data_IF_009082783079
#
_entry.id   IF_009082783079
#
_cell.length_a   1.000
_cell.length_b   1.000
_cell.length_c   1.000
_cell.angle_alpha   90.00
_cell.angle_beta   90.00
_cell.angle_gamma   90.00
#
_symmetry.space_group_name_H-M   'P 1'
#
loop_
_entity.id
_entity.type
_entity.pdbx_description
1 polymer ?
#
# COMPACT_ATOMS: atom_id res chain seq x y z
N UNK A 1 20.41 -0.94 -4.32
CA UNK A 1 19.37 -0.16 -3.82
C UNK A 1 20.32 1.09 -3.05
N UNK A 2 20.95 0.80 -1.99
CA UNK A 2 21.67 1.52 -1.33
C UNK A 2 22.12 2.91 -2.12
N UNK A 3 23.13 2.70 -3.56
CA UNK A 3 23.52 3.55 -3.73
C UNK A 3 22.90 4.57 -4.63
N UNK A 4 21.61 4.25 -5.35
CA UNK A 4 20.48 4.83 -5.59
C UNK A 4 19.65 5.40 -4.59
N UNK A 5 19.57 4.63 -3.31
CA UNK A 5 19.10 5.88 -2.64
C UNK A 5 19.68 7.13 -1.95
N UNK A 6 21.06 6.55 -1.85
CA UNK A 6 21.77 7.60 -1.01
C UNK A 6 22.30 8.91 -1.82
N UNK A 7 21.94 8.45 -3.59
CA UNK A 7 21.97 9.56 -4.25
C UNK A 7 20.90 10.39 -5.03
N UNK A 8 19.85 10.15 -4.17
CA UNK A 8 18.22 10.35 -4.75
C UNK A 8 18.37 11.55 -3.61
N UNK A 9 17.98 12.74 -4.52
CA UNK A 9 17.30 13.74 -3.06
C UNK A 9 16.10 14.01 -3.56
N UNK A 10 15.12 13.60 -2.43
CA UNK A 10 13.80 14.30 -2.35
C UNK A 10 13.66 16.08 -2.39
N UNK A 11 13.30 16.92 -3.28
CA UNK A 11 13.65 17.92 -3.20
C UNK A 11 12.51 18.94 -2.53
N UNK A 12 11.51 18.25 -2.32
CA UNK A 12 10.11 18.74 -1.71
C UNK A 12 10.16 17.90 -0.50
N UNK A 13 10.85 17.11 0.33
CA UNK A 13 10.97 16.39 1.24
C UNK A 13 11.22 17.14 3.04
N UNK A 14 11.73 18.52 2.54
CA UNK A 14 12.13 19.29 3.81
C UNK A 14 10.96 19.50 4.86
N UNK A 15 10.48 19.08 5.96
CA UNK A 15 10.00 18.89 6.78
C UNK A 15 8.96 20.30 6.84
N UNK A 16 9.83 21.68 6.52
CA UNK A 16 9.00 22.89 6.98
C UNK A 16 8.25 23.21 5.73
N UNK A 17 8.49 22.45 4.39
CA UNK A 17 8.05 22.42 3.41
C UNK A 17 6.86 21.30 3.51
N UNK A 18 6.89 20.47 4.12
CA UNK A 18 5.52 19.53 4.27
C UNK A 18 4.78 20.42 5.12
N UNK A 19 5.00 20.42 6.34
CA UNK A 19 4.14 21.41 7.36
C UNK A 19 3.93 22.45 6.81
N UNK A 20 4.56 23.65 5.81
CA UNK A 20 3.47 24.30 5.13
C UNK A 20 2.61 24.04 3.91
N UNK A 21 2.57 23.11 3.52
CA UNK A 21 1.61 22.48 2.67
C UNK A 21 0.50 21.90 3.31
N UNK A 22 0.64 21.16 4.48
CA UNK A 22 -0.18 20.54 5.09
C UNK A 22 -1.14 21.58 5.76
N UNK A 23 -0.40 22.47 6.71
CA UNK A 23 -0.99 23.42 7.24
C UNK A 23 -1.70 24.60 6.14
N UNK A 24 -0.95 25.23 5.43
CA UNK A 24 -1.32 25.96 4.50
C UNK A 24 -2.46 25.95 3.67
N UNK A 25 -2.42 24.86 2.87
CA UNK A 25 -3.25 23.95 2.10
C UNK A 25 -3.65 22.76 2.12
N UNK A 26 -3.62 22.60 3.28
CA UNK A 26 -4.60 20.85 3.63
C UNK A 26 -4.16 19.72 3.06
N UNK A 27 -2.88 19.90 2.41
CA UNK A 27 -2.53 18.52 1.80
C UNK A 27 -2.34 17.36 2.72
N UNK A 28 -2.07 16.30 2.42
CA UNK A 28 -1.81 14.76 3.32
C UNK A 28 -0.12 14.78 3.24
N UNK A 29 0.40 14.05 4.27
CA UNK A 29 1.52 13.41 3.89
C UNK A 29 1.74 13.08 3.15
N UNK A 30 2.51 12.97 2.08
CA UNK A 30 3.70 12.24 1.03
C UNK A 30 4.09 11.45 1.42
N UNK A 31 4.85 10.17 1.06
CA UNK A 31 5.96 9.23 1.03
C UNK A 31 6.59 8.92 -0.05
N UNK A 32 7.89 8.71 0.45
CA UNK A 32 8.77 8.38 -0.73
C UNK A 32 9.13 6.92 -0.75
N UNK A 33 7.92 6.38 -0.27
CA UNK A 33 7.93 4.76 -0.23
C UNK A 33 6.97 3.97 -0.46
N UNK A 34 6.84 2.73 -1.30
CA UNK A 34 5.34 2.25 -1.15
C UNK A 34 4.73 1.98 0.12
N UNK A 35 3.20 2.12 0.49
CA UNK A 35 2.36 2.16 1.15
C UNK A 35 1.27 0.81 1.38
N UNK A 36 1.56 -0.28 2.19
CA UNK A 36 0.92 -1.05 2.88
C UNK A 36 -0.58 -0.59 3.68
N UNK A 37 -1.28 -0.82 3.15
CA UNK A 37 -2.40 -0.25 4.29
C UNK A 37 -3.30 -1.83 4.53
N UNK A 38 -3.02 -2.12 6.02
CA UNK A 38 -4.25 -3.45 6.75
C UNK A 38 -5.45 -2.59 7.34
N UNK A 39 -6.72 -3.14 6.92
CA UNK A 39 -7.79 -3.23 7.72
C UNK A 39 -7.43 -3.75 8.84
N UNK A 40 -8.17 -2.87 9.82
CA UNK A 40 -8.20 -2.96 10.98
C UNK A 40 -9.67 -3.29 11.40
N UNK A 41 -10.16 -4.25 12.59
CA UNK A 41 -10.98 -4.60 13.31
C UNK A 41 -12.41 -3.21 13.82
N UNK A 42 -11.08 -2.48 14.15
CA UNK A 42 -12.09 -1.04 14.26
C UNK A 42 -12.77 -0.34 13.22
N UNK A 43 -12.31 -0.26 12.12
CA UNK A 43 -12.59 0.16 10.61
C UNK A 43 -11.46 1.53 10.15
N UNK A 44 -10.30 1.47 10.99
CA UNK A 44 -9.42 1.99 10.85
C UNK A 44 -8.45 1.44 9.68
N UNK A 45 -7.42 2.20 9.31
CA UNK A 45 -6.21 1.02 8.70
C UNK A 45 -4.53 1.21 9.33
N UNK A 46 -3.80 0.51 8.90
CA UNK A 46 -2.33 0.69 9.85
C UNK A 46 -1.57 -0.05 8.65
N UNK A 47 -0.62 1.53 8.61
CA UNK A 47 0.20 1.19 7.51
C UNK A 47 1.55 0.26 7.65
N UNK A 48 1.88 -0.59 7.12
CA UNK A 48 2.81 -1.78 7.18
C UNK A 48 4.36 -1.78 6.02
N UNK A 49 4.26 -1.14 5.85
CA UNK A 49 4.91 -1.21 4.58
C UNK A 49 6.29 -1.67 4.76
N UNK A 50 6.98 -1.05 5.24
CA UNK A 50 8.14 -1.03 5.98
C UNK A 50 7.95 -2.88 7.55
N UNK A 51 7.20 -2.72 7.95
CA UNK A 51 7.10 -4.17 8.28
C UNK A 51 7.18 -5.51 6.98
N UNK A 52 6.47 -5.00 6.38
CA UNK A 52 6.21 -6.43 5.19
C UNK A 52 7.23 -6.77 4.21
N UNK A 53 8.13 -5.87 4.25
CA UNK A 53 9.09 -6.12 3.20
C UNK A 53 9.02 -5.66 1.98
N UNK A 54 8.00 -4.52 1.76
CA UNK A 54 7.84 -3.84 0.41
C UNK A 54 8.18 -2.95 0.32
N UNK A 55 8.45 -1.81 1.41
CA UNK A 55 8.68 -0.29 0.90
C UNK A 55 9.28 0.28 -0.05
N UNK A 56 10.19 -0.22 -0.55
CA UNK A 56 11.32 0.57 -1.14
C UNK A 56 11.67 -1.19 -2.44
N UNK A 57 11.20 -0.09 -3.38
CA UNK A 57 11.35 -1.19 -5.03
C UNK A 57 11.52 -0.08 -6.03
N UNK A 58 12.28 1.00 -6.03
CA UNK A 58 12.82 2.31 -6.44
C UNK A 58 11.52 2.96 -7.14
N UNK A 59 11.24 3.19 -7.99
CA UNK A 59 9.98 4.27 -8.74
C UNK A 59 8.79 3.58 -9.12
N UNK A 60 8.59 2.89 -8.17
CA UNK A 60 7.15 2.22 -8.21
C UNK A 60 6.18 2.78 -8.98
N UNK A 61 5.21 2.08 -9.83
CA UNK A 61 3.85 2.74 -10.73
C UNK A 61 2.52 1.78 -10.15
N UNK A 62 2.60 0.32 -10.97
CA UNK A 62 1.28 -0.48 -10.21
C UNK A 62 1.73 -1.36 -9.77
N UNK A 63 1.22 -1.45 -8.43
CA UNK A 63 1.31 -2.16 -7.72
C UNK A 63 -0.38 -3.39 -7.72
N UNK A 64 0.36 -5.19 -7.84
CA UNK A 64 -0.94 -5.41 -7.81
C UNK A 64 -1.20 -6.87 -7.26
N UNK A 65 -2.37 -7.29 -6.32
CA UNK A 65 -2.23 -8.24 -5.71
C UNK A 65 -2.80 -9.22 -6.82
N UNK A 66 -2.32 -10.48 -6.59
CA UNK A 66 -2.55 -11.66 -7.42
C UNK A 66 -2.44 -13.07 -6.26
N UNK A 67 -2.77 -14.25 -6.41
CA UNK A 67 -2.56 -15.36 -6.02
C UNK A 67 -1.76 -16.22 -6.78
N UNK A 68 -0.15 -15.52 -7.58
CA UNK A 68 0.72 -16.01 -8.81
C UNK A 68 0.74 -17.49 -8.29
N UNK A 69 0.81 -17.84 -6.96
CA UNK A 69 1.70 -19.37 -6.99
C UNK A 69 0.11 -20.16 -6.36
N UNK A 70 -0.75 -19.92 -6.26
CA UNK A 70 -2.18 -20.37 -6.09
C UNK A 70 -1.78 -21.16 -4.74
N UNK A 71 -1.44 -20.90 -3.60
CA UNK A 71 -1.57 -20.99 -2.31
C UNK A 71 -2.60 -20.85 -1.53
N UNK A 72 -3.26 -19.52 -1.89
CA UNK A 72 -4.19 -18.74 -1.31
C UNK A 72 -3.65 -17.64 -0.55
N UNK A 73 -2.13 -17.28 -0.53
CA UNK A 73 -2.52 -15.98 -0.28
C UNK A 73 -2.56 -15.01 -1.34
N UNK A 74 -2.60 -13.30 -0.98
CA UNK A 74 -1.64 -12.49 -1.93
C UNK A 74 -0.22 -12.55 -1.89
N UNK A 75 0.00 -12.52 -3.13
CA UNK A 75 0.99 -12.28 -3.49
C UNK A 75 1.50 -10.64 -4.43
N UNK A 76 2.38 -9.86 -4.70
CA UNK A 76 2.65 -8.45 -5.25
C UNK A 76 3.50 -8.85 -5.97
N UNK A 77 3.02 -8.03 -7.47
CA UNK A 77 3.50 -7.47 -8.24
C UNK A 77 4.38 -5.85 -8.50
N UNK A 78 4.90 -5.38 -8.71
CA UNK A 78 5.75 -3.99 -8.51
C UNK A 78 5.77 -3.43 -9.81
N UNK A 79 5.75 -3.11 -10.90
CA UNK A 79 6.08 -2.21 -12.16
C UNK A 79 6.56 -1.56 -11.43
N UNK A 80 7.77 -0.88 -12.34
CA UNK A 80 8.89 0.51 -12.06
C UNK A 80 10.16 0.82 -12.73
N UNK A 81 10.45 1.60 -12.63
CA UNK A 81 11.14 2.60 -13.63
C UNK A 81 10.96 4.25 -14.11
N UNK A 82 11.70 4.84 -14.62
CA UNK A 82 11.49 6.26 -15.40
C UNK A 82 12.51 6.25 -16.16
N UNK A 83 12.18 7.32 -17.12
CA UNK A 83 13.38 7.80 -18.17
C UNK A 83 14.48 8.26 -17.48
N UNK A 84 14.30 8.84 -16.70
CA UNK A 84 15.38 9.99 -15.88
C UNK A 84 15.10 10.04 -15.00
N UNK A 85 16.26 10.25 -13.83
CA UNK A 85 16.34 10.46 -12.16
C UNK A 85 16.14 12.21 -12.24
N UNK A 86 15.23 13.04 -12.11
CA UNK A 86 15.53 14.24 -11.85
C UNK A 86 16.20 14.47 -10.32
N UNK A 87 16.03 13.61 -9.41
CA UNK A 87 15.95 13.66 -7.85
C UNK A 87 17.37 13.27 -8.06
N UNK A 88 18.38 12.40 -8.48
CA UNK A 88 19.87 12.23 -9.01
C UNK A 88 20.63 13.47 -8.31
N UNK A 89 21.73 13.27 -7.27
CA UNK A 89 22.12 14.12 -6.40
C UNK A 89 23.80 14.58 -7.28
N UNK A 90 24.41 13.87 -7.97
CA UNK A 90 25.15 14.62 -8.87
C UNK A 90 24.85 15.38 -9.68
N UNK A 91 23.52 14.70 -10.62
CA UNK A 91 22.72 15.86 -11.57
C UNK A 91 22.59 17.40 -10.99
N UNK A 92 21.46 17.17 -9.77
CA UNK A 92 21.22 18.20 -9.10
C UNK A 92 22.33 19.27 -9.22
N UNK A 93 23.53 18.66 -8.62
CA UNK A 93 24.86 19.70 -7.95
C UNK A 93 25.30 19.96 -9.33
N UNK A 94 25.23 19.57 -10.24
CA UNK A 94 25.99 19.71 -11.52
C UNK A 94 24.68 21.30 -12.23
N UNK A 95 23.71 20.90 -12.49
CA UNK A 95 22.29 22.04 -12.69
C UNK A 95 22.70 23.19 -11.95
N UNK A 96 22.92 22.89 -10.39
CA UNK A 96 22.95 23.93 -10.05
C UNK A 96 24.32 24.39 -9.75
N UNK A 97 25.23 24.10 -10.63
CA UNK A 97 26.25 25.08 -10.52
C UNK A 97 26.54 26.06 -11.55
N UNK A 98 27.20 27.38 -10.73
CA UNK A 98 27.18 28.85 -11.34
C UNK A 98 27.76 28.85 -12.47
N UNK A 99 28.13 27.71 -13.21
CA UNK A 99 28.61 27.60 -14.81
C UNK A 99 27.24 27.15 -15.14
N UNK A 100 26.94 26.31 -15.14
CA UNK A 100 25.25 26.06 -15.77
C UNK A 100 24.56 26.69 -15.83
N UNK A 101 23.62 27.22 -14.27
CA UNK A 101 23.00 28.90 -14.37
C UNK A 101 23.19 30.06 -14.96
N UNK A 102 24.34 30.19 -15.23
CA UNK A 102 24.33 31.63 -16.55
C UNK A 102 23.92 31.22 -17.71
N UNK A 103 24.20 29.67 -18.13
CA UNK A 103 24.09 29.33 -19.28
C UNK A 103 22.79 29.11 -19.73
N UNK A 104 21.78 28.57 -18.16
CA UNK A 104 20.70 27.85 -18.86
C UNK A 104 19.60 28.79 -19.26
N UNK A 105 19.62 30.53 -19.30
CA UNK A 105 18.87 31.36 -19.65
C UNK A 105 18.84 31.46 -21.28
N UNK A 106 19.59 30.72 -21.85
CA UNK A 106 19.66 31.18 -23.13
C UNK A 106 19.75 30.27 -24.69
N UNK A 107 19.72 28.67 -24.33
CA UNK A 107 19.65 28.02 -25.29
C UNK A 107 19.36 26.65 -25.05
N UNK A 108 18.52 25.86 -26.20
CA UNK A 108 17.68 24.28 -25.87
C UNK A 108 19.06 23.77 -26.29
N UNK A 109 20.30 23.76 -26.59
CA UNK A 109 21.21 22.82 -26.72
C UNK A 109 21.58 22.63 -25.22
N UNK A 110 21.95 23.58 -24.41
CA UNK A 110 22.31 23.12 -22.88
C UNK A 110 21.09 22.63 -21.94
N UNK A 111 19.99 23.22 -22.18
CA UNK A 111 18.76 22.01 -21.33
C UNK A 111 19.11 20.78 -22.52
N UNK A 112 19.38 20.13 -23.72
CA UNK A 112 19.85 18.72 -24.39
C UNK A 112 20.66 18.30 -23.65
N UNK A 113 22.09 18.86 -23.02
CA UNK A 113 22.78 18.89 -22.61
C UNK A 113 22.83 18.14 -21.29
N UNK A 114 22.10 19.03 -20.25
CA UNK A 114 21.38 18.62 -18.83
C UNK A 114 20.77 17.29 -19.03
N UNK A 115 19.84 17.24 -20.32
CA UNK A 115 19.07 15.80 -20.09
C UNK A 115 19.37 14.37 -20.52
N UNK A 116 20.94 14.56 -21.09
CA UNK A 116 21.92 13.64 -21.59
C UNK A 116 22.33 13.50 -20.55
N UNK A 117 22.53 13.76 -19.29
CA UNK A 117 23.79 14.08 -18.63
C UNK A 117 22.54 13.77 -17.24
N UNK A 118 21.59 13.55 -17.00
CA UNK A 118 20.59 12.62 -16.19
C UNK A 118 20.46 11.37 -16.27
N UNK A 119 20.74 10.63 -15.33
CA UNK A 119 20.99 9.28 -15.00
C UNK A 119 19.65 8.46 -15.63
N UNK A 120 19.74 7.46 -16.09
CA UNK A 120 18.87 6.47 -16.88
C UNK A 120 18.31 5.91 -15.06
N UNK A 121 16.36 6.01 -15.26
CA UNK A 121 15.91 4.81 -14.12
C UNK A 121 15.43 3.59 -14.62
N UNK A 122 16.06 3.21 -15.76
CA UNK A 122 15.74 1.67 -15.72
C UNK A 122 15.84 0.55 -14.68
N UNK A 123 14.96 -0.11 -14.07
CA UNK A 123 14.98 -0.96 -12.91
C UNK A 123 14.30 -1.98 -13.55
N UNK A 124 14.63 -3.23 -12.34
CA UNK A 124 13.59 -4.63 -12.84
C UNK A 124 12.11 -4.50 -12.10
N UNK A 125 11.23 -5.10 -12.86
CA UNK A 125 9.87 -5.30 -11.82
C UNK A 125 10.63 -5.69 -10.54
N UNK A 126 9.16 -6.08 -9.22
CA UNK A 126 9.24 -6.84 -8.70
C UNK A 126 7.93 -7.85 -8.49
N UNK A 127 8.55 -9.05 -7.78
CA UNK A 127 7.11 -9.95 -7.68
C UNK A 127 7.52 -10.45 -5.98
N UNK A 128 7.02 -10.27 -4.98
CA UNK A 128 6.57 -10.70 -3.71
C UNK A 128 5.73 -11.96 -3.52
N UNK A 129 6.11 -12.79 -2.57
CA UNK A 129 5.49 -13.99 -2.49
C UNK A 129 4.63 -13.47 -0.79
N UNK A 130 3.77 -13.27 -0.77
CA UNK A 130 2.44 -13.49 0.69
C UNK A 130 2.66 -14.61 1.55
N UNK A 131 1.87 -14.54 2.68
CA UNK A 131 1.86 -15.68 3.22
C UNK A 131 0.77 -15.22 4.36
N UNK A 132 0.86 -16.67 4.95
CA UNK A 132 0.03 -16.35 6.68
C UNK A 132 0.75 -14.71 6.93
N UNK A 133 1.42 -14.60 7.37
CA UNK A 133 2.12 -13.18 8.15
C UNK A 133 2.35 -12.30 7.05
N UNK A 134 2.22 -10.94 7.49
CA UNK A 134 2.29 -9.43 6.71
C UNK A 134 3.55 -9.43 6.31
N UNK A 135 4.30 -10.36 6.26
CA UNK A 135 5.90 -10.32 5.60
C UNK A 135 5.71 -10.60 4.13
N UNK A 136 6.13 -10.43 3.49
CA UNK A 136 6.61 -10.39 1.86
C UNK A 136 8.13 -10.99 1.60
N UNK A 137 8.08 -12.29 0.82
CA UNK A 137 9.01 -12.69 0.24
C UNK A 137 9.59 -12.12 -1.36
N UNK A 138 10.88 -11.43 -1.22
CA UNK A 138 11.48 -11.30 -2.60
C UNK A 138 11.32 -12.24 -3.30
N UNK A 139 10.62 -12.58 -4.40
CA UNK A 139 10.76 -13.73 -5.28
C UNK A 139 11.33 -13.18 -6.63
N UNK A 140 11.53 -12.07 -7.06
CA UNK A 140 11.99 -11.38 -8.64
C UNK A 140 12.97 -12.31 -9.02
N UNK A 141 13.93 -12.85 -8.19
CA UNK A 141 14.86 -13.29 -9.07
C UNK A 141 14.58 -15.14 -9.09
N UNK A 142 13.39 -15.61 -8.71
CA UNK A 142 12.71 -16.81 -9.12
C UNK A 142 11.92 -16.65 -10.18
N UNK A 143 10.74 -15.89 -10.10
CA UNK A 143 9.48 -15.99 -10.69
C UNK A 143 9.49 -14.92 -11.88
N UNK A 144 10.15 -14.19 -11.85
CA UNK A 144 10.49 -13.09 -12.98
C UNK A 144 12.15 -12.89 -13.66
N UNK A 145 11.96 -12.61 -15.09
CA UNK A 145 13.31 -11.93 -15.67
C UNK A 145 13.97 -10.64 -15.08
N UNK A 146 14.91 -10.48 -14.44
CA UNK A 146 15.73 -8.86 -13.90
C UNK A 146 15.37 -8.01 -15.02
N UNK A 147 14.98 -7.78 -16.20
CA UNK A 147 15.28 -7.42 -17.14
C UNK A 147 15.18 -5.96 -16.95
N UNK A 148 16.03 -4.74 -16.71
CA UNK A 148 16.17 -3.55 -16.54
C UNK A 148 15.22 -2.90 -17.47
N UNK A 149 13.86 -2.01 -17.14
CA UNK A 149 12.64 -1.84 -18.06
C UNK A 149 12.50 -0.59 -17.48
N UNK A 150 11.63 0.43 -18.07
CA UNK A 150 10.36 1.49 -17.73
C UNK A 150 9.29 0.75 -17.55
N UNK A 151 8.98 -0.16 -16.49
CA UNK A 151 7.42 -0.16 -16.92
C UNK A 151 6.33 0.79 -15.63
N UNK A 152 5.46 0.49 -16.94
CA UNK A 152 4.24 1.50 -16.12
C UNK A 152 3.06 0.77 -15.57
N UNK A 153 2.10 0.74 -16.96
CA UNK A 153 0.94 0.18 -16.69
C UNK A 153 0.89 -1.49 -16.93
N UNK A 154 0.17 -2.37 -15.65
CA UNK A 154 0.51 -3.47 -15.54
C UNK A 154 -1.23 -4.09 -15.29
N UNK A 155 -1.41 -5.00 -15.87
CA UNK A 155 -2.60 -5.66 -15.72
C UNK A 155 -2.42 -7.36 -15.44
N UNK A 156 -3.51 -7.92 -15.17
CA UNK A 156 -3.29 -9.41 -14.86
C UNK A 156 -4.79 -9.87 -15.40
N UNK A 157 -4.19 -11.05 -16.04
CA UNK A 157 -5.64 -12.41 -15.90
C UNK A 157 -4.96 -13.55 -16.76
N UNK A 158 -5.87 -14.88 -17.03
CA UNK A 158 -5.86 -15.96 -17.52
C UNK A 158 -5.11 -15.28 -18.84
N UNK A 159 -4.03 -15.15 -19.92
CA UNK A 159 -4.38 -14.94 -20.80
C UNK A 159 -4.24 -15.97 -21.93
N UNK A 160 -3.60 -17.27 -21.41
CA UNK A 160 -3.30 -18.32 -21.82
C UNK A 160 -4.67 -19.09 -21.75
N UNK A 161 -5.32 -19.14 -20.57
CA UNK A 161 -6.42 -19.96 -20.79
C UNK A 161 -6.40 -21.15 -19.99
N UNK A 162 -5.19 -21.66 -19.25
CA UNK A 162 -4.72 -22.31 -18.03
C UNK A 162 -5.22 -22.56 -16.49
N UNK A 163 -5.35 -21.54 -16.39
CA UNK A 163 -6.21 -21.22 -14.48
C UNK A 163 -5.70 -20.62 -13.88
N UNK A 164 -3.84 -20.01 -14.36
CA UNK A 164 -3.14 -19.26 -13.13
C UNK A 164 -3.09 -17.65 -13.50
N UNK A 165 -2.81 -16.85 -12.99
CA UNK A 165 -2.64 -15.24 -13.40
C UNK A 165 -1.29 -15.04 -14.24
N UNK A 166 -1.27 -14.43 -15.36
CA UNK A 166 -0.19 -14.17 -15.90
C UNK A 166 -0.15 -12.52 -15.70
N UNK A 167 0.52 -12.06 -15.95
CA UNK A 167 0.80 -10.21 -16.37
C UNK A 167 1.62 -9.76 -17.42
N UNK A 168 1.04 -8.88 -17.95
CA UNK A 168 1.68 -8.12 -18.63
C UNK A 168 1.46 -6.60 -18.66
N UNK A 169 2.91 -5.73 -18.81
CA UNK A 169 3.73 -4.74 -18.34
C UNK A 169 4.05 -4.18 -19.93
N UNK A 170 3.36 -2.78 -19.64
CA UNK A 170 3.61 -1.56 -21.04
C UNK A 170 4.88 -1.38 -20.35
N UNK A 171 6.03 -0.91 -21.13
CA UNK A 171 7.34 -0.60 -21.08
C UNK A 171 7.51 0.82 -21.89
N UNK A 172 7.95 1.85 -21.25
CA UNK A 172 8.18 3.07 -22.52
C UNK A 172 9.24 2.25 -22.83
N UNK A 173 9.39 2.91 -24.68
CA UNK A 173 10.68 2.53 -25.86
C UNK A 173 11.30 1.46 -25.58
N UNK A 174 10.34 0.69 -25.14
CA UNK A 174 10.62 -1.31 -25.33
C UNK A 174 9.02 -2.10 -25.41
N UNK A 175 9.38 -2.98 -26.02
CA UNK A 175 8.29 -4.22 -26.28
C UNK A 175 7.04 -4.33 -24.80
N UNK A 176 6.36 -4.33 -24.63
CA UNK A 176 5.60 -5.04 -24.01
C UNK A 176 6.36 -6.04 -23.09
N UNK A 177 6.49 -6.29 -21.95
CA UNK A 177 6.65 -7.38 -21.12
C UNK A 177 5.20 -8.56 -21.09
N UNK A 178 4.85 -9.79 -20.86
CA UNK A 178 4.20 -10.66 -21.15
C UNK A 178 5.23 -11.84 -20.47
N UNK A 179 4.50 -12.02 -18.77
CA UNK A 179 4.90 -12.72 -18.15
C UNK A 179 3.79 -14.28 -18.30
N UNK A 180 4.07 -15.12 -18.60
CA UNK A 180 3.58 -16.37 -18.56
C UNK A 180 3.55 -17.00 -17.72
N UNK A 181 2.97 -17.19 -16.26
CA UNK A 181 3.08 -18.10 -15.26
C UNK A 181 2.65 -19.89 -15.70
N UNK A 182 3.35 -20.34 -14.91
CA UNK A 182 3.03 -21.87 -15.33
C UNK A 182 3.32 -22.67 -13.36
N UNK A 183 1.72 -22.07 -12.83
CA UNK A 183 1.87 -22.81 -11.48
C UNK A 183 0.62 -23.70 -11.63
N UNK A 184 0.05 -24.02 -12.23
CA UNK A 184 -0.92 -24.47 -12.76
C UNK A 184 -0.81 -26.30 -12.68
N UNK A 185 0.23 -26.34 -13.04
CA UNK A 185 0.78 -28.09 -12.91
C UNK A 185 0.74 -28.66 -11.36
N UNK A 186 0.76 -27.36 -10.13
CA UNK A 186 0.68 -27.83 -8.96
C UNK A 186 0.01 -27.71 -7.99
N UNK A 187 -1.12 -26.61 -7.75
CA UNK A 187 -1.98 -26.18 -7.44
C UNK A 187 -3.43 -26.12 -8.66
N UNK A 188 -4.58 -25.83 -7.44
CA UNK A 188 -6.01 -25.80 -8.34
C UNK A 188 -6.16 -24.39 -8.13
N UNK A 189 -7.33 -24.06 -9.00
CA UNK A 189 -7.81 -22.64 -9.09
C UNK A 189 -9.22 -23.02 -8.82
N UNK A 190 -9.62 -21.70 -9.15
CA UNK A 190 -11.27 -21.18 -9.57
C UNK A 190 -11.13 -20.22 -9.75
N UNK A 191 -11.87 -19.54 -11.00
CA UNK A 191 -12.64 -18.86 -11.55
C UNK A 191 -13.74 -18.04 -11.84
N UNK A 192 -14.32 -17.11 -10.92
CA UNK A 192 -15.71 -16.21 -11.22
C UNK A 192 -15.70 -14.90 -12.15
N UNK A 193 -17.02 -15.46 -13.12
CA UNK A 193 -17.00 -14.76 -13.78
C UNK A 193 -18.59 -14.21 -13.71
N UNK A 194 -18.89 -12.76 -13.89
CA UNK A 194 -20.58 -12.25 -13.29
C UNK A 194 -21.17 -12.12 -14.85
N UNK A 195 -22.50 -12.38 -14.55
CA UNK A 195 -23.49 -11.73 -15.61
C UNK A 195 -24.07 -10.93 -14.84
N UNK A 196 -24.40 -9.70 -14.19
CA UNK A 196 -24.97 -9.35 -13.30
C UNK A 196 -26.01 -8.54 -14.50
N UNK A 197 -26.29 -7.07 -14.39
CA UNK A 197 -27.01 -6.59 -14.97
C UNK A 197 -26.98 -5.77 -16.36
N UNK A 198 -27.70 -4.91 -17.01
CA UNK A 198 -27.08 -4.83 -18.46
C UNK A 198 -26.27 -3.55 -18.25
N UNK A 199 -26.51 -2.46 -16.83
CA UNK A 199 -25.84 -1.23 -16.28
C UNK A 199 -24.31 -1.74 -15.93
N UNK A 200 -23.77 -2.98 -15.15
CA UNK A 200 -23.11 -3.88 -15.22
C UNK A 200 -22.98 -4.46 -15.36
N UNK A 201 -22.77 -5.24 -16.29
CA UNK A 201 -22.48 -6.48 -16.76
C UNK A 201 -21.96 -7.33 -15.89
N UNK A 202 -20.61 -7.35 -15.81
CA UNK A 202 -19.24 -7.51 -15.35
C UNK A 202 -19.62 -7.61 -13.44
N UNK A 203 -20.56 -7.18 -13.02
CA UNK A 203 -21.23 -7.45 -11.49
C UNK A 203 -19.43 -6.36 -10.74
N UNK A 204 -19.06 -5.54 -11.54
CA UNK A 204 -18.07 -5.04 -10.96
C UNK A 204 -18.69 -4.41 -9.10
N UNK A 205 -17.84 -4.51 -7.95
CA UNK A 205 -18.58 -4.48 -7.10
C UNK A 205 -18.67 -5.51 -6.36
N UNK A 206 -18.91 -6.76 -6.85
CA UNK A 206 -19.28 -8.30 -6.50
C UNK A 206 -18.11 -9.02 -5.14
N UNK A 207 -18.65 -8.88 -3.97
CA UNK A 207 -18.12 -9.62 -3.13
C UNK A 207 -17.84 -10.94 -2.77
N UNK A 208 -16.88 -11.42 -2.70
CA UNK A 208 -16.88 -13.16 -2.54
C UNK A 208 -16.26 -13.60 -1.49
N UNK A 209 -16.89 -14.52 -0.73
CA UNK A 209 -16.22 -15.00 0.44
C UNK A 209 -15.98 -16.91 -0.20
N UNK A 210 -14.71 -17.09 -0.06
CA UNK A 210 -14.62 -18.69 0.08
C UNK A 210 -14.29 -19.46 0.86
N UNK A 211 -15.16 -20.52 1.59
CA UNK A 211 -14.60 -21.16 2.41
C UNK A 211 -14.10 -22.68 1.90
N UNK A 212 -12.89 -23.08 2.61
CA UNK A 212 -12.12 -23.94 2.53
C UNK A 212 -11.68 -24.96 3.73
N UNK A 213 -11.83 -26.04 4.18
CA UNK A 213 -11.22 -26.16 5.19
C UNK A 213 -10.97 -25.57 6.97
N UNK A 214 -12.01 -24.66 6.94
CA UNK A 214 -12.05 -24.11 8.09
C UNK A 214 -11.24 -22.70 7.63
N UNK A 215 -10.45 -22.15 6.63
CA UNK A 215 -9.72 -21.17 5.90
C UNK A 215 -11.27 -20.37 5.23
N UNK A 216 -10.84 -19.06 5.36
CA UNK A 216 -11.09 -18.41 4.23
C UNK A 216 -10.58 -17.45 3.26
N UNK A 217 -11.14 -17.20 2.03
CA UNK A 217 -10.70 -16.28 1.32
C UNK A 217 -11.39 -15.20 0.66
N UNK A 218 -11.09 -13.75 0.32
CA UNK A 218 -11.87 -13.01 0.40
C UNK A 218 -11.20 -12.25 -0.55
N UNK A 219 -12.13 -11.96 -1.81
CA UNK A 219 -12.29 -11.00 -2.40
C UNK A 219 -13.53 -9.91 -3.05
N UNK A 220 -13.12 -8.97 -3.94
CA UNK A 220 -13.96 -7.93 -4.54
C UNK A 220 -13.57 -7.89 -6.00
N UNK A 221 -14.57 -8.04 -6.92
CA UNK A 221 -14.67 -7.56 -8.14
C UNK A 221 -13.97 -6.03 -8.49
N UNK A 222 -13.06 -6.00 -8.94
CA UNK A 222 -12.09 -4.08 -9.00
C UNK A 222 -11.37 -4.79 -9.98
N UNK A 223 -11.67 -4.38 -11.37
CA UNK A 223 -10.84 -4.43 -12.76
C UNK A 223 -9.76 -3.68 -12.45
N UNK A 224 -10.16 -2.64 -12.11
CA UNK A 224 -9.13 -0.98 -12.43
C UNK A 224 -8.30 -1.33 -11.10
N UNK A 225 -7.13 -1.68 -11.70
CA UNK A 225 -5.83 -1.81 -10.73
C UNK A 225 -5.36 -1.43 -11.19
N UNK A 226 -3.98 -0.86 -10.67
CA UNK A 226 -2.08 -0.93 -11.00
C UNK A 226 -2.62 1.13 -11.54
N UNK A 227 -1.76 1.42 -12.37
CA UNK A 227 -1.18 2.57 -12.98
C UNK A 227 -1.71 2.51 -14.19
N UNK A 228 -2.80 3.52 -14.34
CA UNK A 228 -3.94 3.71 -15.82
C UNK A 228 -4.03 2.52 -16.69
N UNK A 229 -4.20 1.34 -15.90
CA UNK A 229 -4.96 -0.07 -15.76
C UNK A 229 -5.92 -0.53 -15.77
N UNK A 230 -6.71 -1.62 -16.29
CA UNK A 230 -7.34 -2.14 -15.91
C UNK A 230 -6.99 -3.89 -16.27
N UNK A 231 -7.67 -4.91 -15.46
CA UNK A 231 -7.12 -6.15 -15.40
C UNK A 231 -8.74 -6.74 -15.83
N UNK A 232 -8.87 -8.14 -16.38
CA UNK A 232 -9.42 -8.77 -16.41
C UNK A 232 -10.87 -9.06 -15.27
N UNK A 233 -11.87 -8.95 -16.02
CA UNK A 233 -13.38 -8.59 -15.04
C UNK A 233 -13.52 -10.33 -14.42
N UNK A 234 -13.07 -10.43 -13.73
CA UNK A 234 -12.73 -11.70 -13.07
C UNK A 234 -12.47 -11.95 -11.65
N UNK A 235 -13.06 -12.88 -10.65
CA UNK A 235 -12.26 -13.09 -9.43
C UNK A 235 -11.60 -14.37 -9.44
N UNK A 236 -10.30 -14.44 -9.24
CA UNK A 236 -9.60 -15.91 -9.17
C UNK A 236 -9.19 -16.13 -7.83
N UNK A 237 -9.15 -17.02 -7.34
CA UNK A 237 -8.74 -17.79 -6.01
C UNK A 237 -8.00 -19.31 -6.58
N UNK A 238 -6.67 -19.39 -5.79
CA UNK A 238 -5.70 -20.37 -5.41
C UNK A 238 -6.06 -21.59 -4.79
N UNK A 239 -5.96 -22.59 -4.88
CA UNK A 239 -6.12 -23.40 -3.87
C UNK A 239 -5.08 -24.80 -3.59
N UNK A 240 -4.16 -25.07 -2.83
CA UNK A 240 -3.13 -25.54 -3.26
C UNK A 240 -3.26 -26.94 -3.54
N UNK A 241 -4.12 -27.67 -2.41
CA UNK A 241 -4.68 -29.12 -2.53
C UNK A 241 -6.16 -29.21 -2.18
N UNK A 242 -6.80 -28.50 -2.27
CA UNK A 242 -8.80 -28.88 -2.27
C UNK A 242 -9.07 -29.14 -4.06
N UNK A 243 -9.31 -30.12 -3.79
CA UNK A 243 -10.63 -30.86 -4.80
C UNK A 243 -11.79 -29.80 -5.02
N UNK A 244 -12.57 -29.44 -3.79
CA UNK A 244 -13.39 -28.90 -3.75
C UNK A 244 -13.92 -27.74 -2.62
N UNK A 245 -14.75 -26.96 -2.71
CA UNK A 245 -14.64 -25.29 -2.02
C UNK A 245 -16.07 -25.87 -1.43
N UNK A 246 -15.79 -25.64 0.24
CA UNK A 246 -16.75 -26.39 0.59
C UNK A 246 -18.84 -25.41 0.85
N UNK A 247 -18.04 -24.02 0.59
CA UNK A 247 -19.01 -22.95 0.46
C UNK A 247 -18.65 -21.37 -0.63
N UNK A 248 -19.24 -21.22 -1.12
CA UNK A 248 -18.70 -19.54 -1.64
C UNK A 248 -19.88 -18.47 -1.96
N UNK A 249 -19.75 -17.70 -0.81
CA UNK A 249 -21.18 -16.59 -0.71
C UNK A 249 -20.40 -15.50 -1.34
N UNK A 250 -21.60 -15.19 -2.22
CA UNK A 250 -21.46 -14.02 -3.23
C UNK A 250 -22.58 -12.97 -2.90
N UNK A 251 -21.64 -11.71 -2.29
CA UNK A 251 -22.47 -10.78 -2.34
C UNK A 251 -22.81 -9.78 -3.57
N UNK A 252 -23.78 -9.15 -3.88
CA UNK A 252 -24.14 -8.58 -5.20
C UNK A 252 -23.91 -7.08 -5.05
N UNK A 253 -23.41 -6.01 -5.99
CA UNK A 253 -23.88 -4.80 -5.55
C UNK A 253 -24.98 -4.36 -5.01
N UNK A 254 -26.12 -4.96 -5.42
CA UNK A 254 -27.34 -4.38 -4.76
C UNK A 254 -27.58 -4.72 -3.11
N UNK A 255 -26.18 -5.04 -2.48
CA UNK A 255 -26.49 -5.63 -1.12
C UNK A 255 -27.39 -6.91 -1.23
N UNK A 256 -27.43 -7.69 -2.33
CA UNK A 256 -28.03 -9.35 -2.07
C UNK A 256 -27.42 -10.01 -1.86
N UNK A 257 -27.61 -11.55 -1.95
CA UNK A 257 -26.64 -12.39 -1.56
C UNK A 257 -26.99 -13.40 -1.70
N UNK A 258 -26.17 -14.54 -2.59
CA UNK A 258 -26.39 -16.20 -2.66
C UNK A 258 -25.18 -16.73 -2.32
N UNK A 259 -25.64 -18.39 -2.00
CA UNK A 259 -24.54 -18.87 -1.75
C UNK A 259 -24.14 -20.46 -2.11
N UNK A 260 -23.00 -20.82 -3.00
CA UNK A 260 -22.95 -21.98 -3.98
C UNK A 260 -22.26 -23.13 -2.55
N UNK A 261 -22.73 -24.08 -2.65
CA UNK A 261 -22.43 -25.64 -2.16
C UNK A 261 -21.25 -26.41 -2.83
N UNK A 262 -20.36 -27.20 -2.02
CA UNK A 262 -19.19 -27.83 -2.55
C UNK A 262 -19.16 -28.00 -4.48
N UNK A 263 -18.69 -26.42 -4.33
CA UNK A 263 -18.07 -25.96 -5.78
C UNK A 263 -16.83 -27.05 -6.09
N UNK A 264 -16.59 -27.74 -7.10
CA UNK A 264 -15.57 -28.42 -7.51
C UNK A 264 -14.27 -27.27 -8.09
N UNK A 265 -12.67 -27.65 -8.08
CA UNK A 265 -12.02 -26.56 -8.50
C UNK A 265 -11.70 -26.63 -9.93
N UNK A 266 -10.70 -25.79 -10.29
CA UNK A 266 -9.82 -26.27 -11.82
C UNK A 266 -11.17 -26.22 -13.12
N UNK A 267 -11.99 -24.92 -12.61
CA UNK A 267 -12.93 -24.51 -13.44
C UNK A 267 -13.19 -23.03 -13.80
N UNK A 268 -13.86 -22.29 -14.85
CA UNK A 268 -14.21 -21.12 -14.54
C UNK A 268 -15.70 -21.15 -14.85
N UNK A 269 -16.35 -20.38 -13.43
CA UNK A 269 -17.84 -20.27 -13.41
C UNK A 269 -18.53 -19.16 -14.07
N UNK A 270 -19.08 -18.83 -14.19
CA UNK A 270 -20.52 -17.73 -14.74
C UNK A 270 -21.32 -17.76 -13.66
N UNK A 271 -21.39 -16.75 -13.26
CA UNK A 271 -22.24 -16.78 -11.64
C UNK A 271 -23.46 -15.55 -12.45
N UNK A 272 -24.77 -15.96 -11.90
CA UNK A 272 -25.85 -14.64 -12.43
C UNK A 272 -26.42 -14.64 -11.32
N UNK A 273 -27.45 -13.41 -10.44
CA UNK A 273 -28.08 -13.53 -9.26
C UNK A 273 -29.41 -14.57 -9.73
N UNK A 274 -28.99 -15.63 -8.73
CA UNK A 274 -30.55 -16.72 -8.74
C UNK A 274 -30.77 -16.95 -7.10
N UNK A 275 -32.06 -16.79 -6.64
CA UNK A 275 -32.37 -16.94 -5.48
C UNK A 275 -31.98 -16.14 -4.33
N UNK A 276 -31.25 -14.99 -4.68
CA UNK A 276 -30.76 -13.81 -3.59
C UNK A 276 -31.83 -12.98 -2.63
N UNK A 277 -31.07 -12.56 -1.42
CA UNK A 277 -31.50 -12.65 -0.02
C UNK A 277 -30.92 -11.62 0.38
N UNK A 278 -31.57 -10.71 0.83
CA UNK A 278 -30.39 -9.55 1.29
C UNK A 278 -29.36 -9.75 2.09
N UNK A 279 -29.03 -9.12 2.26
CA UNK A 279 -27.06 -8.92 3.24
C UNK A 279 -27.37 -7.82 3.97
N UNK A 280 -26.97 -8.23 5.19
CA UNK A 280 -27.07 -7.11 6.17
C UNK A 280 -25.23 -6.71 6.66
N UNK A 281 -24.83 -5.76 6.39
CA UNK A 281 -23.65 -5.26 6.87
C UNK A 281 -23.32 -4.94 7.65
N UNK A 282 -24.28 -4.35 8.40
CA UNK A 282 -23.87 -4.38 10.12
C UNK A 282 -23.77 -5.48 10.46
N UNK A 283 -24.36 -6.94 10.26
CA UNK A 283 -24.11 -7.88 11.03
C UNK A 283 -22.83 -8.39 11.40
N UNK A 284 -21.72 -7.88 10.06
CA UNK A 284 -20.69 -7.96 10.41
C UNK A 284 -19.79 -7.52 11.29
N UNK A 285 -20.19 -6.15 11.97
CA UNK A 285 -19.66 -5.34 12.89
C UNK A 285 -19.97 -6.12 13.92
N UNK A 286 -18.65 -6.15 15.05
CA UNK A 286 -18.79 -6.31 15.91
C UNK A 286 -18.59 -5.26 17.03
N UNK A 287 -19.69 -5.03 17.75
CA UNK A 287 -19.05 -3.92 18.68
C UNK A 287 -18.86 -4.28 20.12
N UNK A 288 -17.63 -4.06 19.66
CA UNK A 288 -16.57 -4.25 21.39
C UNK A 288 -17.05 -3.45 22.29
N UNK A 289 -17.45 -3.64 23.27
CA UNK A 289 -17.48 -2.47 24.26
C UNK A 289 -16.55 -2.29 24.45
N UNK A 290 -15.35 -1.27 24.54
CA UNK A 290 -14.23 -0.98 25.25
C UNK A 290 -13.73 -0.78 26.58
N UNK A 291 -13.19 -1.25 26.68
CA UNK A 291 -12.45 -1.51 28.12
C UNK A 291 -12.65 -0.43 28.89
N UNK A 292 -11.62 1.01 28.36
CA UNK A 292 -11.90 1.95 28.61
C UNK A 292 -12.62 2.93 27.85
N UNK A 293 -13.60 3.92 28.06
CA UNK A 293 -14.01 4.97 27.85
C UNK A 293 -13.81 6.48 28.25
N UNK A 294 -13.35 7.17 27.10
CA UNK A 294 -13.02 8.91 27.48
C UNK A 294 -14.18 9.03 28.63
N UNK A 295 -13.74 9.98 29.73
CA UNK A 295 -14.62 10.69 30.29
C UNK A 295 -14.74 12.28 29.93
N UNK A 296 -15.89 12.18 30.10
CA UNK A 296 -17.09 13.53 29.55
C UNK A 296 -16.44 14.67 30.35
N UNK A 297 -15.34 14.89 31.05
CA UNK A 297 -15.24 15.79 32.19
C UNK A 297 -14.04 15.10 32.25
N UNK A 298 -12.78 16.33 32.36
CA UNK A 298 -11.62 15.85 32.45
C UNK A 298 -11.38 15.93 34.04
N UNK A 299 -12.17 16.06 34.79
CA UNK A 299 -11.50 15.84 36.28
C UNK A 299 -11.23 16.83 36.55
N UNK A 300 -10.80 17.86 36.42
CA UNK A 300 -10.37 19.07 36.98
C UNK A 300 -8.96 19.10 35.93
N UNK A 301 -8.39 17.79 35.00
CA UNK A 301 -7.19 18.10 34.83
C UNK A 301 -7.36 18.93 33.77
N UNK A 302 -6.82 19.64 33.87
CA UNK A 302 -6.98 20.97 32.89
C UNK A 302 -5.05 21.28 32.25
N UNK A 303 -4.61 20.50 31.73
CA UNK A 303 -3.60 20.46 30.87
C UNK A 303 -3.01 20.51 30.00
N UNK A 304 -2.51 21.19 29.00
CA UNK A 304 -2.66 21.02 27.58
C UNK A 304 -0.90 21.31 27.26
N UNK A 305 -0.16 20.34 27.03
CA UNK A 305 0.82 20.05 26.20
C UNK A 305 1.04 21.34 25.00
N UNK A 306 1.95 22.15 24.92
CA UNK A 306 2.05 22.76 23.89
C UNK A 306 3.97 23.38 23.69
N UNK A 307 4.24 22.30 22.66
CA UNK A 307 5.60 22.44 21.73
C UNK A 307 5.84 23.48 21.16
N UNK A 308 7.19 23.66 21.27
CA UNK A 308 7.94 24.85 20.53
C UNK A 308 8.22 24.44 18.86
N UNK A 309 8.36 25.33 18.08
CA UNK A 309 8.83 25.31 16.89
C UNK A 309 10.12 25.00 16.25
N UNK A 310 10.87 24.51 17.28
CA UNK A 310 12.42 23.87 17.02
C UNK A 310 11.91 22.50 16.14
N UNK A 311 12.94 22.64 15.25
CA UNK A 311 12.93 21.44 14.42
C UNK A 311 14.25 20.87 14.29
N UNK A 312 14.80 19.85 14.96
CA UNK A 312 16.04 19.42 15.34
C UNK A 312 16.94 18.90 13.32
N UNK A 313 16.14 18.99 13.47
CA UNK A 313 17.03 18.17 11.91
C UNK A 313 17.50 19.51 10.67
N UNK A 314 17.01 20.77 11.70
CA UNK A 314 18.00 22.11 11.16
C UNK A 314 19.52 21.61 11.63
N UNK A 315 19.56 21.45 12.71
CA UNK A 315 21.02 20.82 13.34
C UNK A 315 21.42 19.73 12.80
N UNK A 316 20.57 18.65 13.52
CA UNK A 316 21.38 17.17 13.40
C UNK A 316 20.06 16.60 11.94
N UNK A 317 21.07 16.84 10.92
CA UNK A 317 20.04 16.28 9.59
C UNK A 317 20.40 15.16 9.73
N UNK A 318 21.11 13.98 10.35
CA UNK A 318 20.91 12.45 10.12
C UNK A 318 20.25 11.71 10.97
N UNK A 319 19.59 12.56 12.16
CA UNK A 319 18.57 11.74 13.04
C UNK A 319 17.71 11.37 12.06
N UNK A 320 16.91 9.82 12.43
CA UNK A 320 15.77 9.66 11.37
C UNK A 320 14.33 9.85 12.34
N UNK A 321 14.05 10.24 13.52
CA UNK A 321 13.21 11.15 13.55
C UNK A 321 13.30 12.44 14.66
N UNK A 322 12.19 13.88 15.20
CA UNK A 322 12.58 14.41 15.20
C UNK A 322 12.85 14.02 17.35
N UNK A 323 13.39 14.83 17.63
CA UNK A 323 13.65 14.82 20.02
C UNK A 323 13.27 15.30 20.74
N UNK A 324 12.94 16.38 19.70
CA UNK A 324 12.67 17.59 21.10
C UNK A 324 10.93 17.76 21.19
N UNK A 325 10.47 16.92 20.24
CA UNK A 325 8.89 17.19 20.51
C UNK A 325 8.00 15.52 20.58
N UNK A 326 8.80 14.72 21.54
CA UNK A 326 8.54 13.80 22.28
C UNK A 326 7.17 13.92 22.94
N UNK A 327 6.60 14.96 23.34
CA UNK A 327 5.34 15.30 23.94
C UNK A 327 5.94 15.16 25.28
N UNK A 328 4.68 15.28 26.28
CA UNK A 328 5.36 15.81 27.67
C UNK A 328 5.54 14.60 28.75
N UNK A 329 6.68 14.97 29.57
CA UNK A 329 7.07 13.72 30.70
C UNK A 329 5.51 13.29 31.45
N UNK A 330 5.61 12.09 31.83
CA UNK A 330 4.30 12.16 32.75
C UNK A 330 4.45 11.12 34.06
N UNK A 331 4.07 11.47 35.10
CA UNK A 331 3.91 10.41 36.18
C UNK A 331 2.82 10.10 37.11
N UNK A 332 2.83 9.58 37.90
CA UNK A 332 2.01 9.14 38.94
C UNK A 332 2.76 9.16 40.48
N UNK A 333 2.52 9.27 41.18
CA UNK A 333 2.85 9.24 42.16
C UNK A 333 1.99 9.95 43.77
N UNK A 334 2.55 9.66 44.84
CA UNK A 334 1.77 10.47 46.08
C UNK A 334 2.94 11.49 46.29
N UNK A 335 2.63 12.80 45.86
CA UNK A 335 3.73 13.50 46.41
C UNK A 335 3.60 14.27 47.82
N UNK A 336 2.67 14.38 47.93
CA UNK A 336 2.22 14.66 49.30
C UNK A 336 2.06 14.28 50.66
N UNK A 337 1.68 12.49 50.67
CA UNK A 337 2.09 12.13 51.60
C UNK A 337 0.12 11.85 52.20
N UNK A 338 -0.98 11.66 51.11
CA UNK A 338 -1.97 12.14 51.69
C UNK A 338 -2.67 10.75 51.40
N UNK A 339 -2.53 9.76 50.62
CA UNK A 339 -2.33 8.33 50.34
C UNK A 339 -2.98 8.43 49.24
N UNK A 340 -3.40 9.08 48.57
CA UNK A 340 -4.04 9.44 47.23
C UNK A 340 -2.51 9.76 45.59
N UNK A 341 -3.35 9.24 44.57
CA UNK A 341 -2.21 9.30 43.64
C UNK A 341 -2.21 10.61 42.77
N UNK A 342 -1.20 11.60 42.77
CA UNK A 342 -1.55 11.98 41.98
C UNK A 342 -0.60 12.60 40.39
N UNK A 343 -0.59 13.26 39.44
CA UNK A 343 -0.47 13.48 38.62
C UNK A 343 0.53 14.45 38.13
N UNK A 344 1.60 14.42 37.63
CA UNK A 344 2.63 14.78 36.92
C UNK A 344 2.05 15.03 35.88
N UNK A 345 2.36 16.30 35.30
CA UNK A 345 2.64 17.20 33.84
C UNK A 345 3.86 17.16 33.22
N UNK A 346 4.69 17.02 32.67
CA UNK A 346 6.08 18.08 31.93
C UNK A 346 5.25 19.26 31.16
N UNK A 347 6.04 20.04 31.11
CA UNK A 347 6.09 21.34 30.25
C UNK A 347 6.96 21.16 29.33
N UNK A 348 7.01 22.20 28.17
CA UNK A 348 7.88 22.54 26.85
C UNK A 348 8.93 23.43 27.29
N UNK A 349 9.82 23.59 26.88
CA UNK A 349 10.55 24.66 26.89
C UNK A 349 10.31 26.14 27.66
N UNK A 350 9.05 26.43 27.02
CA UNK A 350 8.28 27.81 27.63
C UNK A 350 7.07 27.66 28.34
N UNK A 351 6.84 26.26 28.43
CA UNK A 351 5.46 26.10 29.06
C UNK A 351 5.58 25.39 30.16
N UNK A 352 5.09 26.04 31.82
CA UNK A 352 5.24 25.28 32.92
C UNK A 352 4.60 23.85 33.25
N UNK A 353 5.79 23.11 34.03
CA UNK A 353 5.18 22.14 34.43
C UNK A 353 3.57 22.04 35.49
N UNK A 354 2.89 21.17 35.24
CA UNK A 354 2.00 20.66 36.46
C UNK A 354 1.46 19.60 37.04
N UNK A 355 1.64 19.59 38.36
CA UNK A 355 0.59 18.93 39.30
C UNK A 355 -0.49 18.94 39.36
N UNK A 356 -1.28 17.42 39.46
CA UNK A 356 -2.55 18.01 40.15
C UNK A 356 -2.80 16.59 40.99
N UNK A 357 -3.07 17.04 42.09
CA UNK A 357 -3.05 16.51 43.49
C UNK A 357 -4.62 16.23 44.10
#
# INVERSE_FOLDING_TARGET
EDEVALKSSEKDDNIQTQKMRIDGFGYHYQFTRNMLFVNQPDGNFMETALMSGIAATDWSWSGLFGDFDQDGHQDVFISNGIPKRPNDLDFIKFVSSDQIRSKIDNTKLVDQQALDLMPSGNVHNYVFKGGKELHFQDMSEKWITKDTLISGATAMGDLDGDGDLDVVTNNIDQPASLYINKTNDKSNYLKLKFNYTDKNTFGIGTKVYSYVNGGLQFKELFPTRGFQASSEPMVHFGYTNATAIDSIKIIWPDKTYQVLQNVPVNQTLTIEPTNTKPFDYESLRKSKKPLFSPVDNNLGLDFTHVEDNYTDFNREKLIPYQISDRGPAFAIGDVNGDGKRDIFFGGSKYEPSQIFV
#
